data_IF_412372275091
#
_entry.id   IF_412372275091
#
_cell.length_a   1.000
_cell.length_b   1.000
_cell.length_c   1.000
_cell.angle_alpha   90.00
_cell.angle_beta   90.00
_cell.angle_gamma   90.00
#
_symmetry.space_group_name_H-M   'P 1'
#
loop_
_entity.id
_entity.type
_entity.pdbx_description
1 polymer ?
#
# COMPACT_ATOMS: atom_id res chain seq x y z
N UNK A 1 -16.92 -1.44 2.23
CA UNK A 1 -18.42 -1.25 2.46
C UNK A 1 -19.11 -0.02 1.40
N UNK A 2 -20.00 -0.02 1.47
CA UNK A 2 -20.81 0.47 0.31
C UNK A 2 -21.33 1.83 0.64
N UNK A 3 -21.54 2.40 1.73
CA UNK A 3 -22.06 3.64 2.60
C UNK A 3 -21.85 5.36 1.39
N UNK A 4 -22.89 5.73 0.98
CA UNK A 4 -22.70 6.79 -0.12
C UNK A 4 -22.00 8.14 0.71
N UNK A 5 -21.06 8.17 -0.06
CA UNK A 5 -20.06 9.69 0.21
C UNK A 5 -20.61 10.80 -0.19
N UNK A 6 -20.07 11.41 0.77
CA UNK A 6 -20.97 12.85 0.78
C UNK A 6 -19.94 14.04 0.34
N UNK A 7 -20.00 15.15 0.28
CA UNK A 7 -19.05 16.33 0.42
C UNK A 7 -18.91 16.78 2.44
N UNK A 8 -17.78 17.17 2.84
CA UNK A 8 -17.82 16.74 4.07
C UNK A 8 -17.51 16.06 5.05
N UNK A 9 -17.22 14.70 4.34
CA UNK A 9 -16.62 13.22 4.64
C UNK A 9 -15.68 13.18 4.49
N UNK A 10 -14.82 12.68 5.89
CA UNK A 10 -13.21 12.63 5.95
C UNK A 10 -12.50 11.37 4.97
N UNK A 11 -11.43 11.88 4.81
CA UNK A 11 -10.44 11.07 4.03
C UNK A 11 -9.48 10.64 4.66
N UNK A 12 -8.60 9.56 4.99
CA UNK A 12 -7.38 9.10 5.53
C UNK A 12 -6.73 8.69 4.93
N UNK A 13 -5.21 8.45 5.31
CA UNK A 13 -4.28 8.16 5.12
C UNK A 13 -3.80 7.26 5.75
N UNK A 14 -3.00 5.85 5.09
CA UNK A 14 -2.76 4.86 6.19
C UNK A 14 -0.83 5.22 6.47
N UNK A 15 -0.68 4.57 7.58
CA UNK A 15 0.83 4.37 7.46
C UNK A 15 1.70 3.46 6.61
N UNK A 16 1.23 2.51 5.60
CA UNK A 16 1.54 1.55 5.23
C UNK A 16 3.19 1.81 4.85
N UNK A 17 3.52 3.33 4.40
CA UNK A 17 4.78 3.16 4.08
C UNK A 17 5.98 3.37 4.94
N UNK A 18 5.54 3.67 6.57
CA UNK A 18 5.97 3.63 7.84
C UNK A 18 6.38 1.76 7.96
N UNK A 19 5.38 1.09 7.91
CA UNK A 19 5.28 0.34 8.40
C UNK A 19 5.32 -1.03 6.77
N UNK A 20 5.71 -0.86 6.14
CA UNK A 20 6.52 -1.67 4.88
C UNK A 20 8.18 -0.65 5.10
N UNK A 21 9.10 -0.27 5.60
CA UNK A 21 9.91 0.47 5.87
C UNK A 21 10.82 -0.35 6.93
N UNK A 22 10.25 -0.06 7.72
CA UNK A 22 9.86 -1.15 8.87
C UNK A 22 10.25 -2.21 8.85
N UNK A 23 9.29 -3.25 8.07
CA UNK A 23 9.51 -4.38 7.51
C UNK A 23 10.51 -4.50 6.92
N UNK A 24 10.73 -3.72 6.44
CA UNK A 24 12.03 -3.75 5.11
C UNK A 24 13.42 -3.86 5.73
N UNK A 25 13.63 -2.89 6.95
CA UNK A 25 14.40 -3.00 8.19
C UNK A 25 14.96 -4.42 8.93
N UNK A 26 13.77 -4.67 9.30
CA UNK A 26 13.64 -6.00 10.32
C UNK A 26 14.15 -7.36 9.05
N UNK A 27 13.55 -7.06 7.73
CA UNK A 27 14.23 -8.01 7.04
C UNK A 27 14.83 -8.19 6.44
N UNK A 28 16.06 -7.23 6.19
CA UNK A 28 17.40 -7.10 6.12
C UNK A 28 18.16 -7.64 7.14
N UNK A 29 18.04 -7.17 8.42
CA UNK A 29 18.54 -7.74 9.49
C UNK A 29 18.54 -9.64 9.83
N UNK A 30 16.88 -9.97 8.77
CA UNK A 30 16.70 -11.31 9.20
C UNK A 30 18.07 -11.82 7.96
N UNK A 31 17.65 -11.49 6.99
CA UNK A 31 18.78 -11.81 5.87
C UNK A 31 20.10 -11.63 6.06
N UNK A 32 20.73 -10.61 6.79
CA UNK A 32 22.42 -10.94 6.99
C UNK A 32 22.01 -11.36 8.15
N UNK A 33 21.84 -11.63 9.51
CA UNK A 33 21.96 -12.88 10.58
C UNK A 33 21.97 -13.71 9.70
N UNK A 34 20.94 -14.38 8.73
CA UNK A 34 20.76 -15.86 7.71
C UNK A 34 22.33 -15.99 7.09
N UNK A 35 22.74 -15.05 6.40
CA UNK A 35 23.82 -15.15 5.85
C UNK A 35 24.69 -15.41 6.87
N UNK A 36 25.34 -14.86 7.90
CA UNK A 36 26.34 -14.68 8.76
C UNK A 36 26.30 -16.21 9.57
N UNK A 37 24.89 -16.73 10.03
CA UNK A 37 25.08 -17.97 10.53
C UNK A 37 25.30 -19.07 9.37
N UNK A 38 24.84 -18.87 8.53
CA UNK A 38 24.95 -20.24 7.76
C UNK A 38 25.93 -19.63 6.46
N UNK A 39 27.03 -18.49 7.25
CA UNK A 39 28.58 -18.56 6.58
C UNK A 39 29.13 -19.72 6.32
N UNK A 40 29.26 -20.84 7.17
CA UNK A 40 29.88 -21.87 6.82
C UNK A 40 29.35 -23.15 6.59
N UNK A 41 28.43 -23.10 5.88
CA UNK A 41 27.50 -24.38 5.30
C UNK A 41 27.68 -24.07 3.67
N UNK A 42 27.61 -25.24 3.33
CA UNK A 42 28.07 -25.17 1.97
C UNK A 42 27.68 -24.55 0.97
N UNK A 43 28.04 -24.21 -0.70
CA UNK A 43 27.39 -23.49 -1.28
C UNK A 43 26.04 -23.71 -1.59
N UNK A 44 24.99 -24.74 -2.00
CA UNK A 44 24.05 -25.04 -2.21
C UNK A 44 23.40 -25.04 -0.72
N UNK A 45 23.65 -25.53 0.18
CA UNK A 45 23.06 -25.08 1.38
C UNK A 45 22.88 -23.94 2.19
N UNK A 46 23.76 -22.81 1.90
CA UNK A 46 23.73 -21.05 1.89
C UNK A 46 23.31 -20.58 1.15
N UNK A 47 22.46 -21.46 -0.10
CA UNK A 47 21.66 -21.01 -0.71
C UNK A 47 20.63 -21.23 -1.13
N UNK A 48 20.12 -22.23 -0.67
CA UNK A 48 19.01 -22.92 -0.23
C UNK A 48 18.24 -22.48 0.92
N UNK A 49 19.05 -21.73 2.10
CA UNK A 49 19.24 -20.81 3.51
C UNK A 49 18.83 -19.61 3.38
N UNK A 50 19.55 -19.36 2.80
CA UNK A 50 19.50 -17.63 1.39
C UNK A 50 18.38 -17.66 1.21
N UNK A 51 17.93 -18.35 0.49
CA UNK A 51 16.29 -18.46 -0.09
C UNK A 51 15.17 -18.83 1.04
N UNK A 52 15.16 -19.52 1.82
CA UNK A 52 14.44 -19.22 3.04
C UNK A 52 14.16 -18.50 4.00
N UNK A 53 15.27 -17.49 3.73
CA UNK A 53 15.17 -16.29 4.84
C UNK A 53 14.94 -15.22 4.16
N UNK A 54 15.26 -14.81 2.51
CA UNK A 54 14.21 -14.37 1.56
C UNK A 54 13.16 -14.40 1.99
N UNK A 55 11.76 -15.40 2.04
CA UNK A 55 10.79 -16.30 2.43
C UNK A 55 10.40 -15.72 3.47
N UNK A 56 11.27 -15.34 4.35
CA UNK A 56 10.71 -15.24 5.60
C UNK A 56 10.50 -13.53 5.99
N UNK A 57 11.63 -12.74 5.20
CA UNK A 57 12.18 -11.54 5.08
C UNK A 57 10.87 -10.86 4.27
N UNK A 58 10.67 -11.67 3.38
CA UNK A 58 9.32 -10.52 2.37
C UNK A 58 8.08 -10.85 2.92
N UNK A 59 7.44 -11.83 4.02
CA UNK A 59 6.65 -12.50 5.19
C UNK A 59 6.55 -11.29 6.32
N UNK A 60 7.85 -10.81 6.55
CA UNK A 60 7.85 -9.62 7.54
C UNK A 60 7.64 -8.06 7.37
N UNK A 61 8.15 -8.52 5.88
CA UNK A 61 8.15 -6.76 5.03
C UNK A 61 6.14 -6.96 4.77
N UNK A 62 5.63 -8.04 4.26
CA UNK A 62 3.95 -7.82 4.55
C UNK A 62 3.45 -7.55 5.66
N UNK A 63 3.94 -8.03 6.26
CA UNK A 63 3.49 -7.93 7.91
C UNK A 63 3.22 -6.72 8.42
N UNK A 64 4.68 -5.90 8.15
CA UNK A 64 4.56 -4.58 8.38
C UNK A 64 3.94 -3.69 7.63
N UNK A 65 3.79 -3.65 6.38
CA UNK A 65 2.87 -3.11 5.79
C UNK A 65 1.74 -3.24 6.01
N UNK A 66 1.14 -4.32 5.95
CA UNK A 66 -0.73 -4.63 6.99
C UNK A 66 -0.93 -3.88 8.33
N UNK A 67 0.25 -4.25 9.00
CA UNK A 67 0.40 -3.19 9.84
C UNK A 67 0.17 -1.60 10.43
N UNK A 68 0.79 -1.46 9.13
CA UNK A 68 0.74 0.33 8.91
C UNK A 68 -0.47 0.44 7.87
N UNK A 69 -1.19 -0.29 7.50
CA UNK A 69 -2.60 0.32 7.13
C UNK A 69 -3.41 -0.25 7.93
N UNK A 70 -3.40 -0.46 8.77
CA UNK A 70 -4.15 -0.86 10.04
C UNK A 70 -4.48 1.05 10.62
N UNK A 71 -3.13 1.37 10.73
CA UNK A 71 -2.68 2.44 11.55
C UNK A 71 -3.35 3.35 10.47
N UNK A 72 -4.58 4.66 10.63
CA UNK A 72 -4.58 5.35 9.88
C UNK A 72 -4.92 7.24 10.49
N UNK A 73 -4.59 7.75 10.10
CA UNK A 73 -5.28 9.32 10.63
C UNK A 73 -5.72 9.94 9.28
N UNK A 74 -6.81 10.64 10.03
CA UNK A 74 -7.73 11.48 9.20
C UNK A 74 -6.79 12.51 8.51
N UNK A 75 -6.91 13.18 7.78
CA UNK A 75 -5.96 13.80 6.19
C UNK A 75 -6.72 14.70 5.40
N UNK A 76 -8.21 15.01 5.88
CA UNK A 76 -8.81 15.96 5.08
C UNK A 76 -9.93 15.63 4.59
N UNK A 77 -10.70 15.90 3.97
CA UNK A 77 -12.53 15.72 3.61
C UNK A 77 -12.35 16.36 2.07
N UNK A 78 -13.71 15.43 1.89
CA UNK A 78 -14.10 16.28 0.40
C UNK A 78 -14.92 17.19 0.41
N UNK A 79 -14.49 17.64 -0.75
CA UNK A 79 -15.19 19.35 -1.10
C UNK A 79 -16.06 19.93 -1.83
N UNK A 80 -16.45 18.96 -2.39
CA UNK A 80 -17.07 19.28 -4.09
C UNK A 80 -17.87 17.67 -4.07
N UNK A 81 -18.97 18.09 -4.53
CA UNK A 81 -20.61 17.27 -4.59
C UNK A 81 -21.31 17.38 -6.45
N UNK A 82 -22.11 16.54 -5.94
CA UNK A 82 -23.22 17.02 -6.91
C UNK A 82 -23.87 17.70 -7.16
N UNK A 83 -24.02 19.05 -7.87
CA UNK A 83 -24.98 20.25 -7.66
C UNK A 83 -26.68 19.98 -7.49
N UNK A 84 -27.10 18.42 -7.79
CA UNK A 84 -29.05 18.75 -7.90
C UNK A 84 -28.94 16.87 -7.66
N UNK A 85 -27.87 16.36 -7.00
CA UNK A 85 -27.69 14.59 -6.38
C UNK A 85 -27.38 15.19 -4.53
N UNK A 86 -28.11 14.76 -3.68
CA UNK A 86 -27.66 15.22 -2.24
C UNK A 86 -28.17 13.57 -1.85
N UNK A 87 -27.30 13.31 -0.97
CA UNK A 87 -27.49 12.01 0.36
C UNK A 87 -27.61 13.08 1.41
N UNK A 88 -28.91 12.88 2.51
CA UNK A 88 -28.91 13.35 3.74
C UNK A 88 -28.71 14.80 3.57
N UNK A 89 -29.20 15.38 2.98
CA UNK A 89 -28.97 17.02 2.40
C UNK A 89 -27.93 17.54 2.12
N UNK A 90 -26.86 16.49 2.29
CA UNK A 90 -25.34 17.03 1.28
C UNK A 90 -25.15 16.35 0.51
N UNK A 91 -24.53 17.44 -0.71
CA UNK A 91 -24.17 16.61 -2.47
C UNK A 91 -23.40 15.89 -2.22
N UNK A 92 -24.01 14.32 -2.98
CA UNK A 92 -23.10 13.31 -3.11
C UNK A 92 -22.14 13.42 -4.02
N UNK A 93 -20.93 12.57 -3.44
CA UNK A 93 -19.84 12.87 -4.14
C UNK A 93 -19.35 11.56 -4.91
N UNK A 94 -18.66 11.64 -6.32
CA UNK A 94 -18.45 11.56 -7.64
C UNK A 94 -16.90 11.36 -7.91
N UNK A 95 -16.97 9.93 -8.38
CA UNK A 95 -15.30 9.90 -9.54
C UNK A 95 -14.96 10.85 -10.22
N UNK A 96 -13.99 11.44 -10.48
CA UNK A 96 -13.53 12.28 -11.47
C UNK A 96 -13.98 14.00 -11.17
N UNK A 97 -15.03 13.70 -10.62
CA UNK A 97 -15.73 15.25 -10.64
C UNK A 97 -15.69 16.08 -9.23
N UNK A 98 -15.71 15.10 -8.45
CA UNK A 98 -15.57 15.88 -6.79
C UNK A 98 -14.03 15.52 -6.27
N UNK A 99 -13.74 16.78 -5.45
CA UNK A 99 -12.15 16.90 -5.31
C UNK A 99 -12.13 17.24 -3.94
N UNK A 100 -10.72 16.58 -3.16
CA UNK A 100 -10.80 16.48 -1.93
C UNK A 100 -9.64 17.84 -1.46
N UNK A 101 -9.66 17.89 -0.29
CA UNK A 101 -8.74 18.70 0.41
C UNK A 101 -7.92 17.22 1.49
N UNK A 102 -6.80 17.10 0.73
CA UNK A 102 -5.77 16.25 1.39
C UNK A 102 -4.66 17.25 2.49
N UNK A 103 -4.40 17.21 3.58
CA UNK A 103 -3.14 17.93 4.13
C UNK A 103 -1.99 17.71 4.03
N UNK A 104 -2.17 16.46 4.09
CA UNK A 104 -0.66 16.21 3.28
C UNK A 104 -0.21 16.17 1.78
N UNK A 105 -1.25 17.29 0.94
CA UNK A 105 -0.61 17.78 -0.10
C UNK A 105 -1.16 18.99 -0.28
N UNK A 106 -0.19 19.89 -1.34
CA UNK A 106 -0.74 21.36 -1.61
C UNK A 106 -1.71 21.17 -2.62
N UNK A 107 -2.08 20.41 -3.73
CA UNK A 107 -2.90 20.48 -4.53
C UNK A 107 -4.28 20.00 -4.31
N UNK A 108 -5.37 20.46 -4.04
CA UNK A 108 -6.36 19.43 -3.98
C UNK A 108 -6.46 18.16 -5.27
N UNK A 109 -7.39 17.02 -4.74
CA UNK A 109 -6.89 15.77 -5.31
C UNK A 109 -8.46 15.23 -5.94
N UNK A 110 -8.61 14.56 -6.94
CA UNK A 110 -9.96 14.34 -7.48
C UNK A 110 -10.35 12.61 -6.37
N UNK A 111 -11.91 12.49 -6.58
CA UNK A 111 -11.83 11.26 -5.78
C UNK A 111 -11.94 10.36 -7.57
N UNK A 112 -10.77 9.28 -7.27
CA UNK A 112 -9.85 8.46 -7.99
C UNK A 112 -10.90 6.89 -8.83
N UNK A 113 -12.23 6.34 -7.44
CA UNK A 113 -12.60 5.18 -7.63
C UNK A 113 -14.01 5.40 -7.37
N UNK A 114 -14.86 4.60 -7.53
CA UNK A 114 -16.59 4.83 -7.76
C UNK A 114 -16.93 3.29 -7.84
N UNK A 115 -18.41 3.05 -7.83
CA UNK A 115 -19.24 2.57 -8.11
C UNK A 115 -18.72 1.82 -9.82
N UNK A 116 -19.14 0.92 -9.82
CA UNK A 116 -19.23 0.27 -11.38
C UNK A 116 -20.64 0.45 -11.79
N UNK A 117 -21.82 0.05 -11.10
CA UNK A 117 -22.82 0.08 -11.66
C UNK A 117 -23.64 1.59 -11.55
N UNK A 118 -23.60 2.35 -10.19
CA UNK A 118 -24.31 3.57 -10.09
C UNK A 118 -23.72 5.19 -10.34
N UNK A 119 -23.94 5.51 -11.32
CA UNK A 119 -23.26 7.01 -11.48
C UNK A 119 -24.50 7.93 -11.22
N UNK A 120 -23.60 9.21 -10.52
CA UNK A 120 -24.18 10.55 -10.48
C UNK A 120 -23.55 11.53 -11.34
N UNK A 121 -24.53 12.14 -12.10
CA UNK A 121 -24.31 12.79 -13.33
C UNK A 121 -23.17 11.89 -14.09
N UNK A 122 -23.51 11.53 -14.48
CA UNK A 122 -22.57 10.08 -15.61
C UNK A 122 -21.55 10.12 -14.75
N UNK A 123 -20.85 10.12 -13.54
CA UNK A 123 -19.72 9.80 -13.14
C UNK A 123 -19.86 8.84 -12.31
N UNK A 124 -18.67 7.63 -11.54
CA UNK A 124 -19.84 6.33 -10.86
C UNK A 124 -19.64 7.43 -9.44
N UNK A 125 -20.72 6.93 -8.59
CA UNK A 125 -21.01 6.97 -7.45
C UNK A 125 -19.41 7.17 -6.13
N UNK A 126 -18.90 7.69 -5.63
CA UNK A 126 -17.87 7.43 -4.40
C UNK A 126 -18.66 7.44 -3.54
N UNK A 127 -18.08 5.94 -2.63
CA UNK A 127 -18.43 4.97 -1.54
C UNK A 127 -17.22 5.62 -0.30
N UNK A 128 -17.66 4.89 1.12
CA UNK A 128 -16.28 5.14 1.74
C UNK A 128 -16.14 3.54 1.38
N UNK A 129 -14.58 3.42 1.78
CA UNK A 129 -13.70 2.89 1.57
C UNK A 129 -13.07 2.78 -0.50
N UNK A 130 -13.65 3.77 -1.23
CA UNK A 130 -13.53 3.94 -2.39
C UNK A 130 -11.87 5.27 -2.14
N UNK A 131 -10.85 5.08 -3.30
CA UNK A 131 -9.94 5.79 -3.23
C UNK A 131 -9.74 7.31 -3.93
N UNK A 132 -9.10 8.20 -3.71
CA UNK A 132 -8.74 9.67 -4.30
C UNK A 132 -7.56 9.35 -5.25
N UNK A 133 -7.17 10.26 -5.86
CA UNK A 133 -5.86 10.27 -6.43
C UNK A 133 -4.68 10.33 -6.00
N UNK A 134 -4.32 10.69 -5.00
CA UNK A 134 -3.78 10.26 -3.56
C UNK A 134 -3.47 9.21 -3.00
N UNK A 135 -3.91 8.36 -3.23
CA UNK A 135 -4.25 7.23 -2.29
C UNK A 135 -4.89 7.25 -1.10
N UNK A 136 -5.74 8.46 -0.68
CA UNK A 136 -6.66 8.84 0.71
C UNK A 136 -7.34 8.14 0.73
N UNK A 137 -8.49 7.22 1.29
CA UNK A 137 -9.58 6.23 1.42
C UNK A 137 -10.13 7.43 1.83
N UNK A 138 -11.60 7.42 1.94
CA UNK A 138 -13.07 7.73 1.94
C UNK A 138 -13.23 7.26 3.56
N UNK A 139 -13.45 7.90 4.36
CA UNK A 139 -13.02 7.23 6.07
C UNK A 139 -14.48 6.81 6.11
N UNK A 140 -15.63 7.53 5.90
CA UNK A 140 -16.91 7.66 6.63
C UNK A 140 -17.82 7.92 5.20
N UNK A 141 -19.07 7.56 5.19
CA UNK A 141 -20.55 8.05 4.10
C UNK A 141 -21.71 8.29 5.19
N UNK A 142 -22.40 7.82 4.33
CA UNK A 142 -23.90 8.17 4.60
C UNK A 142 -24.74 6.73 5.68
N UNK A 143 -24.81 6.67 7.07
CA UNK A 143 -25.46 5.70 7.58
C UNK A 143 -26.57 4.80 7.26
N UNK A 144 -27.39 5.04 6.27
CA UNK A 144 -28.44 5.09 5.59
C UNK A 144 -28.97 4.71 4.19
N UNK A 145 -27.48 5.56 3.42
CA UNK A 145 -27.82 4.82 2.05
C UNK A 145 -26.28 4.35 1.32
N UNK A 146 -26.90 3.31 1.01
CA UNK A 146 -25.29 2.51 0.26
C UNK A 146 -25.52 2.39 -1.42
N UNK A 147 -24.81 2.63 -1.61
CA UNK A 147 -24.58 2.40 -3.05
C UNK A 147 -23.55 0.93 -3.81
N UNK A 148 -24.57 -0.25 -3.98
CA UNK A 148 -23.86 -1.29 -4.68
C UNK A 148 -23.17 -1.20 -5.68
N UNK A 149 -22.72 -2.70 -6.32
CA UNK A 149 -22.09 -2.66 -7.77
C UNK A 149 -20.44 -2.70 -6.84
N UNK A 150 -19.50 -3.38 -8.32
CA UNK A 150 -17.80 -3.33 -8.42
C UNK A 150 -17.19 -1.73 -7.85
N UNK A 151 -16.27 -2.23 -7.40
CA UNK A 151 -15.71 -0.80 -7.68
C UNK A 151 -14.35 -0.36 -8.92
N UNK A 152 -14.29 0.61 -9.64
CA UNK A 152 -13.80 0.76 -11.08
C UNK A 152 -12.41 2.11 -10.25
N UNK A 153 -11.90 1.91 -10.54
CA UNK A 153 -10.67 2.96 -10.91
C UNK A 153 -10.92 3.83 -12.05
N UNK A 154 -10.88 5.20 -12.29
CA UNK A 154 -11.11 6.22 -13.47
C UNK A 154 -10.53 6.86 -13.20
N UNK A 155 -9.69 7.07 -12.40
CA UNK A 155 -8.48 8.50 -12.85
C UNK A 155 -7.08 7.33 -11.66
N UNK A 156 -5.87 7.58 -12.19
CA UNK A 156 -4.80 7.23 -11.32
C UNK A 156 -4.29 7.48 -9.89
N UNK A 157 -4.20 6.48 -8.85
CA UNK A 157 -4.06 6.34 -7.94
C UNK A 157 -2.28 6.79 -7.56
N UNK A 158 -1.77 7.41 -6.96
CA UNK A 158 -0.57 7.85 -6.14
C UNK A 158 -0.32 7.24 -5.49
N UNK A 159 -0.12 5.32 -5.19
CA UNK A 159 0.05 4.67 -4.03
C UNK A 159 0.76 5.12 -2.49
N UNK A 160 0.79 5.01 -1.84
CA UNK A 160 0.95 5.42 -0.74
C UNK A 160 2.40 5.07 -0.40
N UNK A 161 2.64 3.40 -1.15
CA UNK A 161 3.92 3.12 -1.61
C UNK A 161 4.28 2.56 -2.73
N UNK A 162 5.24 3.57 -3.99
CA UNK A 162 5.39 3.59 -4.91
C UNK A 162 5.73 2.15 -5.46
N UNK A 163 4.88 1.62 -6.67
CA UNK A 163 5.54 0.38 -6.81
C UNK A 163 7.09 -0.01 -7.08
N UNK A 164 7.55 1.07 -7.60
CA UNK A 164 9.36 0.87 -7.74
C UNK A 164 10.25 1.06 -6.41
N UNK A 165 9.55 1.34 -5.33
CA UNK A 165 9.91 1.79 -3.98
C UNK A 165 9.99 0.12 -3.62
N UNK A 166 9.04 -0.44 -3.83
CA UNK A 166 8.74 -1.67 -3.33
C UNK A 166 9.65 -2.96 -4.39
N UNK A 167 9.49 -2.86 -5.32
CA UNK A 167 10.90 -3.65 -6.95
C UNK A 167 12.15 -3.51 -5.59
N UNK A 168 12.22 -2.24 -6.11
CA UNK A 168 13.68 -2.25 -5.36
C UNK A 168 14.18 -2.80 -3.99
N UNK A 169 13.14 -2.76 -2.91
CA UNK A 169 13.31 -3.74 -1.78
C UNK A 169 13.40 -5.12 -1.89
N UNK A 170 12.10 -6.07 -3.29
CA UNK A 170 12.24 -6.97 -3.51
C UNK A 170 13.62 -7.51 -3.76
N UNK A 171 14.33 -6.55 -4.61
CA UNK A 171 15.46 -6.80 -5.42
C UNK A 171 16.91 -7.00 -4.03
N UNK A 172 16.27 -5.98 -3.69
CA UNK A 172 17.59 -5.80 -2.74
C UNK A 172 17.75 -7.06 -1.63
N UNK A 173 16.80 -7.75 -1.58
CA UNK A 173 16.44 -8.90 -0.60
C UNK A 173 16.93 -9.77 -1.23
N UNK A 174 16.66 -10.11 -2.46
CA UNK A 174 17.34 -11.35 -3.54
C UNK A 174 18.44 -11.25 -3.48
N UNK A 175 19.19 -10.01 -4.02
CA UNK A 175 20.90 -9.69 -4.05
C UNK A 175 21.37 -10.36 -3.17
N UNK A 176 20.74 -9.42 -1.53
CA UNK A 176 21.72 -9.98 -0.36
C UNK A 176 21.64 -11.26 -0.04
N UNK A 177 20.56 -11.99 -0.15
CA UNK A 177 20.16 -13.14 -0.29
C UNK A 177 21.49 -14.41 -0.82
N UNK A 178 21.64 -13.84 -1.91
CA UNK A 178 22.70 -14.19 -3.01
C UNK A 178 24.05 -13.92 -3.04
N UNK A 179 24.37 -13.02 -2.31
CA UNK A 179 25.58 -12.20 -1.93
C UNK A 179 26.12 -13.30 -0.62
N UNK A 180 24.81 -13.43 0.63
CA UNK A 180 25.09 -14.24 1.47
C UNK A 180 25.46 -15.94 1.44
N UNK A 181 24.80 -16.32 0.23
CA UNK A 181 25.21 -17.86 -0.41
C UNK A 181 26.68 -17.89 -1.21
N UNK A 182 27.07 -16.66 -1.67
CA UNK A 182 28.32 -16.72 -2.51
C UNK A 182 29.56 -16.43 -1.72
N UNK A 183 29.18 -15.61 -0.85
CA UNK A 183 30.72 -15.27 0.46
C UNK A 183 30.71 -16.37 1.14
N UNK A 184 29.57 -16.46 1.42
CA UNK A 184 29.71 -18.79 2.27
C UNK A 184 30.57 -19.49 1.45
N UNK A 185 30.38 -19.45 0.62
CA UNK A 185 30.92 -20.62 -0.62
C UNK A 185 32.23 -19.86 -0.90
N UNK A 186 32.70 -19.27 -0.86
CA UNK A 186 34.19 -18.34 -1.09
C UNK A 186 34.82 -18.95 -0.28
N UNK A 187 34.68 -19.13 0.74
CA UNK A 187 35.30 -19.24 2.26
C UNK A 187 35.87 -20.51 2.52
N UNK A 188 34.36 -21.79 1.88
CA UNK A 188 34.59 -22.54 2.03
C UNK A 188 35.72 -23.36 0.87
N UNK A 189 35.63 -22.98 -0.33
CA UNK A 189 36.46 -23.12 -1.11
C UNK A 189 37.68 -22.43 -0.95
N UNK A 190 38.40 -21.27 -0.15
CA UNK A 190 39.42 -20.85 0.35
C UNK A 190 40.02 -21.76 1.60
N UNK A 191 39.48 -22.28 1.98
CA UNK A 191 39.45 -23.96 2.92
C UNK A 191 39.65 -25.03 2.50
N UNK A 192 39.17 -25.28 1.49
CA UNK A 192 40.06 -26.52 0.73
C UNK A 192 41.21 -26.64 0.06
N UNK A 193 41.93 -25.58 -0.20
CA UNK A 193 42.84 -24.90 -0.68
C UNK A 193 43.91 -25.04 -0.12
N UNK A 194 43.70 -25.02 1.39
CA UNK A 194 44.66 -25.16 2.15
C UNK A 194 45.14 -26.39 3.17
#
# INVERSE_FOLDING_TARGET
MYEAARVDDPIYHTSALAGFLIGAIIGIAIIALAAFAFFSCGFLAGLILGFMADQIASGVLQLGEAIGRSIHHTAGKILTGSENVSTNSRPAARAVLSTVKCDNHIAEKRIAQGSENIYINSQPAARKDDHTECDAVIEDGSPNVFLGGGTQTVLEISSEIPDWLRKVVDVLFVVASLLGGLAGAWRQAAKLGT
#
